data_IF_609969177355
#
_entry.id   IF_609969177355
#
_cell.length_a   1.000
_cell.length_b   1.000
_cell.length_c   1.000
_cell.angle_alpha   90.00
_cell.angle_beta   90.00
_cell.angle_gamma   90.00
#
_symmetry.space_group_name_H-M   'P 1'
#
loop_
_entity.id
_entity.type
_entity.pdbx_description
1 polymer ?
#
# COMPACT_ATOMS: atom_id res chain seq x y z
N UNK A 1 -8.65 -17.64 28.53
CA UNK A 1 -8.73 -17.73 27.01
C UNK A 1 -7.68 -16.76 27.06
N UNK A 2 -6.37 -16.85 26.12
CA UNK A 2 -5.36 -16.19 25.83
C UNK A 2 -6.27 -15.55 24.18
N UNK A 3 -5.97 -13.95 24.63
CA UNK A 3 -6.53 -13.23 23.24
C UNK A 3 -5.69 -13.66 22.33
N UNK A 4 -6.40 -13.55 20.90
CA UNK A 4 -6.11 -13.71 19.23
C UNK A 4 -5.52 -12.34 19.47
N UNK A 5 -4.05 -12.20 18.78
CA UNK A 5 -3.63 -11.02 18.11
C UNK A 5 -3.45 -10.89 16.80
N UNK A 6 -3.51 -10.08 16.04
CA UNK A 6 -3.32 -10.01 14.43
C UNK A 6 -1.55 -9.79 14.75
N UNK A 7 -0.95 -10.95 13.87
CA UNK A 7 0.30 -10.15 13.61
C UNK A 7 1.04 -10.00 12.10
N UNK A 8 2.10 -9.15 12.17
CA UNK A 8 2.31 -9.59 10.34
C UNK A 8 3.75 -10.37 10.35
N UNK A 9 2.93 -11.36 9.40
CA UNK A 9 4.05 -12.98 9.36
C UNK A 9 4.54 -12.36 8.14
N UNK A 10 4.62 -11.30 7.13
CA UNK A 10 5.03 -11.51 6.13
C UNK A 10 4.75 -10.00 5.46
N UNK A 11 5.62 -9.28 4.75
CA UNK A 11 5.82 -8.36 4.44
C UNK A 11 6.34 -8.54 2.54
N UNK A 12 5.72 -7.31 1.60
CA UNK A 12 5.81 -7.46 0.31
C UNK A 12 5.80 -5.66 0.00
N UNK A 13 6.59 -5.45 -1.20
CA UNK A 13 6.88 -4.42 -1.67
C UNK A 13 6.53 -4.25 -3.08
N UNK A 14 6.81 -3.28 -3.99
CA UNK A 14 6.89 -2.59 -5.56
C UNK A 14 7.12 -1.25 -5.50
N UNK A 15 8.09 -0.82 -5.91
CA UNK A 15 8.62 0.37 -6.46
C UNK A 15 8.63 0.25 -8.20
N UNK A 16 8.44 1.40 -9.07
CA UNK A 16 8.51 1.96 -10.09
C UNK A 16 10.07 1.82 -10.50
N UNK A 17 10.35 1.08 -11.88
CA UNK A 17 12.00 1.78 -11.92
C UNK A 17 12.48 2.70 -11.89
N UNK A 18 11.33 4.07 -13.07
CA UNK A 18 11.64 4.95 -13.41
C UNK A 18 11.51 5.66 -12.02
N UNK A 19 13.12 7.03 -12.26
CA UNK A 19 13.54 7.90 -11.23
C UNK A 19 13.15 9.32 -11.68
N UNK A 20 12.48 9.87 -11.17
CA UNK A 20 12.69 11.27 -11.16
C UNK A 20 13.70 12.18 -9.94
N UNK A 21 14.52 12.65 -10.17
CA UNK A 21 15.77 13.39 -9.46
C UNK A 21 15.46 14.88 -9.70
N UNK A 22 15.78 15.41 -8.58
CA UNK A 22 15.71 16.51 -8.09
C UNK A 22 16.26 17.83 -9.71
N UNK A 23 17.46 17.19 -10.38
CA UNK A 23 18.20 17.77 -11.31
C UNK A 23 16.74 18.13 -12.20
N UNK A 24 15.64 16.58 -12.35
CA UNK A 24 15.00 16.32 -13.47
C UNK A 24 13.84 17.39 -12.78
N UNK A 25 13.40 18.04 -11.77
CA UNK A 25 12.39 18.94 -11.47
C UNK A 25 13.30 20.02 -11.93
N UNK A 26 14.24 20.66 -11.80
CA UNK A 26 14.70 21.87 -12.19
C UNK A 26 14.65 22.23 -13.42
N UNK A 27 14.20 21.22 -14.28
CA UNK A 27 13.63 20.90 -16.03
C UNK A 27 12.29 21.99 -15.76
N UNK A 28 11.40 21.37 -15.03
CA UNK A 28 10.10 21.19 -14.85
C UNK A 28 9.33 22.25 -14.02
N UNK A 29 9.98 23.03 -13.14
CA UNK A 29 9.38 23.78 -11.82
C UNK A 29 10.52 25.02 -11.19
N UNK A 30 10.18 26.22 -11.07
CA UNK A 30 11.40 26.78 -10.43
C UNK A 30 11.90 26.16 -8.78
N UNK A 31 13.13 25.59 -9.08
CA UNK A 31 13.21 24.60 -7.77
C UNK A 31 14.54 24.23 -7.77
N UNK A 32 15.57 23.98 -7.14
CA UNK A 32 16.76 22.96 -6.92
C UNK A 32 17.11 22.14 -5.69
N UNK A 33 18.37 21.43 -6.32
CA UNK A 33 18.51 19.76 -5.10
C UNK A 33 18.49 20.88 -4.01
N UNK A 34 19.42 21.79 -3.75
CA UNK A 34 19.55 22.27 -2.46
C UNK A 34 18.11 22.68 -1.60
N UNK A 35 17.32 23.45 -2.25
CA UNK A 35 16.04 23.98 -1.95
C UNK A 35 15.00 22.98 -1.56
N UNK A 36 15.38 21.63 -2.09
CA UNK A 36 14.66 20.24 -1.93
C UNK A 36 15.12 19.75 -1.07
N UNK A 37 16.03 19.23 -0.72
CA UNK A 37 16.98 18.25 -0.17
C UNK A 37 16.74 19.20 1.27
N UNK A 38 16.94 20.25 1.40
CA UNK A 38 16.86 21.06 2.24
C UNK A 38 15.86 20.88 3.41
N UNK A 39 14.85 21.13 2.66
CA UNK A 39 13.32 20.52 3.16
C UNK A 39 12.33 19.78 3.70
N UNK A 40 13.22 18.30 2.65
CA UNK A 40 12.15 17.25 2.52
C UNK A 40 13.16 15.97 2.67
N UNK A 41 14.47 16.12 2.64
CA UNK A 41 15.49 15.05 2.61
C UNK A 41 15.56 14.18 1.09
N UNK A 42 14.52 14.16 0.58
CA UNK A 42 14.14 13.84 -1.11
C UNK A 42 15.12 14.01 -2.10
N UNK A 43 15.48 13.19 -2.58
CA UNK A 43 16.93 12.96 -3.41
C UNK A 43 16.19 12.37 -5.03
N UNK A 44 15.22 11.64 -4.93
CA UNK A 44 14.31 11.01 -5.97
C UNK A 44 13.21 10.52 -5.62
N UNK A 45 12.32 10.55 -6.50
CA UNK A 45 10.60 9.69 -6.84
C UNK A 45 10.56 8.79 -7.42
N UNK A 46 9.94 7.57 -7.56
CA UNK A 46 9.61 6.18 -8.06
C UNK A 46 8.20 7.09 -8.63
N UNK A 47 8.16 6.60 -10.35
CA UNK A 47 7.52 7.06 -11.49
C UNK A 47 7.06 5.86 -11.90
N UNK A 48 5.29 5.31 -11.87
CA UNK A 48 4.91 4.71 -12.77
C UNK A 48 4.74 5.02 -14.39
N UNK A 49 4.69 4.05 -14.94
CA UNK A 49 4.34 4.35 -16.49
C UNK A 49 3.38 5.04 -16.70
N UNK A 50 2.77 5.80 -17.63
CA UNK A 50 1.78 6.85 -17.83
C UNK A 50 0.84 5.17 -18.69
N UNK A 51 -0.42 5.01 -18.21
CA UNK A 51 -1.61 4.28 -18.81
C UNK A 51 -1.45 2.89 -17.69
N UNK A 52 -0.45 2.86 -16.82
CA UNK A 52 -0.10 1.85 -15.84
C UNK A 52 -1.21 2.49 -14.49
N UNK A 53 -1.99 1.83 -13.55
CA UNK A 53 -2.78 2.08 -12.43
C UNK A 53 -2.43 2.06 -11.43
N UNK A 54 -2.80 1.86 -10.39
CA UNK A 54 -2.25 1.50 -8.80
C UNK A 54 -2.17 -0.06 -8.80
N UNK A 55 -3.46 -0.78 -8.94
CA UNK A 55 -3.67 -1.76 -8.80
C UNK A 55 -2.39 -3.10 -9.40
N UNK A 56 -1.27 -2.45 -10.35
CA UNK A 56 -0.42 -3.19 -11.28
C UNK A 56 0.69 -2.91 -9.67
N UNK A 57 0.70 -1.98 -9.22
CA UNK A 57 1.80 -2.24 -7.82
C UNK A 57 1.18 -3.07 -6.51
N UNK A 58 -0.10 -3.02 -6.34
CA UNK A 58 -0.65 -3.31 -5.38
C UNK A 58 -0.60 -5.05 -5.24
N UNK A 59 -0.74 -5.59 -7.02
CA UNK A 59 -0.44 -6.81 -7.19
C UNK A 59 0.82 -7.51 -7.01
N UNK A 60 2.36 -6.25 -7.41
CA UNK A 60 3.55 -6.87 -7.21
C UNK A 60 3.68 -7.06 -5.39
N UNK A 61 3.38 -6.06 -4.99
CA UNK A 61 3.65 -6.04 -3.34
C UNK A 61 2.89 -6.91 -2.89
N UNK A 62 1.74 -7.78 -3.25
CA UNK A 62 1.10 -8.99 -2.75
C UNK A 62 1.86 -9.97 -2.98
N UNK A 63 1.92 -10.18 -4.29
CA UNK A 63 2.78 -11.48 -5.03
C UNK A 63 3.98 -11.76 -4.64
N UNK A 64 4.80 -10.41 -3.94
CA UNK A 64 5.86 -10.89 -3.16
C UNK A 64 5.79 -11.23 -1.68
N UNK A 65 4.73 -11.41 -1.27
CA UNK A 65 4.68 -12.09 -0.08
C UNK A 65 3.93 -13.13 -0.33
N UNK A 66 3.11 -13.88 -1.65
CA UNK A 66 2.54 -14.90 -1.69
C UNK A 66 4.11 -15.61 -2.04
N UNK A 67 4.80 -15.17 -2.77
CA UNK A 67 6.10 -16.07 -3.66
C UNK A 67 6.99 -16.42 -1.94
N UNK A 68 7.34 -15.31 -1.48
CA UNK A 68 8.43 -15.55 -0.25
C UNK A 68 7.58 -16.36 0.75
N UNK A 69 6.28 -16.67 1.28
CA UNK A 69 5.97 -17.23 2.01
C UNK A 69 5.33 -18.75 1.54
N UNK A 70 5.89 -18.88 -0.12
CA UNK A 70 5.01 -20.06 -0.89
C UNK A 70 3.21 -20.39 -0.24
N UNK A 71 2.82 -19.36 0.08
CA UNK A 71 1.31 -19.07 0.72
C UNK A 71 0.60 -19.31 -0.77
N UNK A 72 -0.74 -20.60 -0.59
CA UNK A 72 -1.64 -20.72 -1.70
C UNK A 72 -2.50 -19.86 -1.69
N UNK A 73 -2.43 -18.81 -2.68
CA UNK A 73 -3.56 -17.38 -2.81
C UNK A 73 -5.16 -18.09 -2.68
N UNK A 74 -5.83 -19.00 -2.26
CA UNK A 74 -7.12 -19.49 -2.13
C UNK A 74 -7.14 -19.72 -0.55
N UNK A 75 -5.88 -19.66 0.30
CA UNK A 75 -6.18 -19.37 1.47
C UNK A 75 -6.28 -17.69 2.34
N UNK A 76 -6.39 -17.40 1.43
CA UNK A 76 -6.40 -15.73 1.65
C UNK A 76 -7.94 -15.39 1.66
N UNK A 77 -8.15 -14.59 3.17
CA UNK A 77 -9.91 -14.49 3.40
C UNK A 77 -10.48 -13.15 3.00
N UNK A 78 -9.08 -11.91 2.69
CA UNK A 78 -9.36 -11.04 2.67
C UNK A 78 -8.25 -10.17 2.11
N UNK A 79 -8.71 -9.19 0.97
CA UNK A 79 -7.75 -8.49 0.48
C UNK A 79 -8.33 -6.75 0.87
N UNK A 80 -6.92 -5.72 1.31
CA UNK A 80 -7.98 -4.60 2.14
C UNK A 80 -6.69 -3.30 0.99
N UNK A 81 -6.87 -2.31 0.28
CA UNK A 81 -5.99 -1.76 -0.41
C UNK A 81 -6.21 -0.17 0.43
N UNK A 82 -5.49 0.22 0.82
CA UNK A 82 -5.13 1.60 1.01
C UNK A 82 -5.19 2.77 0.30
N UNK A 83 -6.38 3.40 -0.65
CA UNK A 83 -5.52 3.79 -1.76
C UNK A 83 -6.22 5.19 -1.81
N UNK A 84 -5.62 6.79 -2.33
CA UNK A 84 -6.32 7.78 -2.72
C UNK A 84 -6.46 7.77 -4.55
N UNK A 85 -6.12 7.10 -5.00
CA UNK A 85 -5.33 7.15 -6.47
C UNK A 85 -5.97 5.94 -7.10
N UNK A 86 -7.29 4.42 -6.97
CA UNK A 86 -7.78 4.10 -7.90
C UNK A 86 -8.02 3.54 -9.00
N UNK A 87 -7.81 2.48 -9.54
CA UNK A 87 -7.88 2.87 -11.02
C UNK A 87 -9.06 2.75 -11.58
N UNK A 88 -10.44 2.46 -10.94
CA UNK A 88 -11.55 2.89 -11.49
C UNK A 88 -12.42 3.16 -9.98
N UNK A 89 -13.20 4.17 -10.30
CA UNK A 89 -14.35 4.70 -9.37
C UNK A 89 -15.17 3.76 -8.40
N UNK A 90 -15.83 2.91 -9.41
CA UNK A 90 -16.94 1.57 -9.47
C UNK A 90 -16.59 0.66 -8.62
N UNK A 91 -15.71 0.00 -9.14
CA UNK A 91 -14.79 -1.12 -8.56
C UNK A 91 -13.52 -0.90 -7.75
N UNK A 92 -13.65 -1.52 -6.54
CA UNK A 92 -12.40 -1.46 -5.54
C UNK A 92 -11.63 -2.13 -6.24
N UNK A 93 -10.18 -1.74 -6.07
CA UNK A 93 -9.20 -2.03 -6.81
C UNK A 93 -8.76 -3.05 -5.93
N UNK A 94 -9.03 -3.72 -4.61
CA UNK A 94 -8.80 -4.88 -3.97
C UNK A 94 -9.37 -5.90 -4.48
N UNK A 95 -10.89 -5.55 -4.77
CA UNK A 95 -11.73 -7.12 -5.74
C UNK A 95 -10.67 -6.90 -6.98
N UNK A 96 -10.27 -6.39 -7.83
CA UNK A 96 -9.48 -6.16 -8.74
C UNK A 96 -8.30 -7.21 -8.52
N UNK A 97 -7.73 -6.36 -7.35
CA UNK A 97 -6.14 -7.57 -6.50
C UNK A 97 -6.15 -8.60 -6.57
N UNK A 98 -7.37 -9.07 -5.92
CA UNK A 98 -7.69 -10.37 -5.06
C UNK A 98 -7.89 -11.24 -6.21
N UNK A 99 -8.49 -10.73 -7.80
CA UNK A 99 -8.63 -11.41 -8.91
C UNK A 99 -7.17 -11.80 -9.37
N UNK A 100 -6.38 -11.38 -9.42
CA UNK A 100 -5.27 -11.27 -10.29
C UNK A 100 -3.90 -11.99 -9.33
N UNK A 101 -4.03 -12.44 -8.31
CA UNK A 101 -3.14 -12.50 -7.22
C UNK A 101 -3.45 -14.00 -7.24
N UNK A 102 -5.14 -14.21 -7.47
CA UNK A 102 -5.82 -15.55 -7.20
C UNK A 102 -6.61 -15.99 -6.17
N UNK A 103 -6.26 -14.97 -4.98
CA UNK A 103 -7.12 -15.12 -4.06
C UNK A 103 -8.74 -15.42 -4.07
N UNK A 104 -9.03 -16.81 -4.71
CA UNK A 104 -11.09 -16.67 -5.11
C UNK A 104 -11.32 -16.64 -4.19
N UNK A 105 -11.01 -17.41 -2.84
CA UNK A 105 -12.15 -16.92 -2.03
C UNK A 105 -11.88 -15.91 -0.86
N UNK A 106 -11.37 -14.80 -1.26
CA UNK A 106 -11.56 -13.32 -0.54
C UNK A 106 -12.12 -12.80 -1.40
N UNK A 107 -12.69 -11.81 -0.24
CA UNK A 107 -13.03 -10.90 -0.46
C UNK A 107 -12.47 -9.74 -0.24
N UNK A 108 -12.91 -8.40 -1.15
CA UNK A 108 -11.82 -6.86 -0.90
C UNK A 108 -12.37 -5.73 -1.60
N UNK A 109 -11.99 -4.66 0.00
CA UNK A 109 -12.18 -3.61 -0.39
C UNK A 109 -11.60 -2.50 -0.10
N UNK A 110 -11.59 -0.92 -0.37
CA UNK A 110 -10.51 -0.38 -0.45
C UNK A 110 -11.08 0.87 0.90
N UNK A 111 -10.24 1.09 1.31
CA UNK A 111 -9.99 2.31 2.28
C UNK A 111 -9.22 3.86 1.86
N UNK A 112 -9.95 4.22 1.46
CA UNK A 112 -9.79 6.42 1.02
C UNK A 112 -9.33 7.20 2.49
N UNK A 113 -8.39 7.64 2.89
CA UNK A 113 -7.66 7.88 4.15
C UNK A 113 -6.44 8.51 3.78
N UNK A 114 -6.08 8.52 3.10
CA UNK A 114 -4.91 9.18 2.43
C UNK A 114 -3.51 8.63 3.28
N UNK A 115 -2.85 9.39 4.28
CA UNK A 115 -1.31 9.11 4.68
C UNK A 115 -1.91 8.08 5.51
N UNK A 116 -3.16 8.19 6.45
CA UNK A 116 -3.69 7.26 7.40
C UNK A 116 -4.52 6.41 7.17
N UNK A 117 -4.83 5.91 6.18
CA UNK A 117 -5.11 5.13 4.83
C UNK A 117 -4.61 3.51 5.46
N UNK A 118 -3.65 3.33 5.58
CA UNK A 118 -2.43 2.23 5.38
C UNK A 118 -3.00 1.87 7.68
N UNK A 119 -2.71 2.91 8.62
CA UNK A 119 -2.72 2.61 9.78
C UNK A 119 -4.48 2.49 9.98
N UNK A 120 -5.57 2.77 9.74
CA UNK A 120 -6.78 2.79 9.28
C UNK A 120 -7.13 1.03 9.01
N UNK A 121 -6.89 0.63 7.66
CA UNK A 121 -6.77 -0.86 7.51
C UNK A 121 -5.92 -1.71 8.54
N UNK A 122 -4.62 -1.78 9.01
CA UNK A 122 -4.06 -1.98 9.75
C UNK A 122 -5.00 -2.72 11.05
N UNK A 123 -5.94 -1.44 11.56
CA UNK A 123 -6.51 -1.28 12.57
C UNK A 123 -7.82 -2.55 12.32
N UNK A 124 -8.30 -2.10 10.84
CA UNK A 124 -9.67 -2.59 10.54
C UNK A 124 -9.13 -4.41 10.56
N UNK A 125 -8.31 -4.99 9.81
CA UNK A 125 -7.47 -6.22 10.02
C UNK A 125 -7.37 -6.81 10.98
N UNK A 126 -7.03 -6.17 11.89
CA UNK A 126 -6.58 -6.38 13.79
C UNK A 126 -8.24 -6.97 14.02
N UNK A 127 -8.91 -5.96 13.84
CA UNK A 127 -10.46 -6.36 14.41
C UNK A 127 -10.78 -7.80 13.98
N UNK A 128 -10.56 -8.08 12.72
CA UNK A 128 -11.33 -9.11 11.54
C UNK A 128 -10.01 -10.54 12.28
N UNK A 129 -9.19 -10.53 12.72
CA UNK A 129 -8.09 -11.50 12.63
C UNK A 129 -8.67 -11.54 14.27
N UNK A 130 -8.55 -10.97 15.36
CA UNK A 130 -8.95 -10.77 16.81
C UNK A 130 -10.52 -11.02 16.94
N UNK A 131 -11.42 -10.93 16.10
CA UNK A 131 -12.88 -11.83 16.28
C UNK A 131 -12.74 -13.36 16.34
N UNK A 132 -11.65 -13.38 15.11
CA UNK A 132 -11.57 -15.01 14.79
C UNK A 132 -12.86 -15.74 13.89
N UNK A 133 -12.92 -14.25 12.91
CA UNK A 133 -13.94 -15.06 11.80
C UNK A 133 -12.62 -14.86 10.72
N UNK A 134 -11.82 -14.55 10.32
CA UNK A 134 -10.88 -14.51 9.19
C UNK A 134 -9.67 -14.94 9.94
N UNK A 135 -8.35 -15.15 9.21
CA UNK A 135 -6.83 -15.38 9.59
C UNK A 135 -6.07 -15.22 8.62
N UNK A 136 -6.38 -14.82 7.22
CA UNK A 136 -5.43 -14.53 6.11
C UNK A 136 -6.07 -13.48 5.98
N UNK A 137 -5.42 -11.85 5.78
CA UNK A 137 -5.56 -10.46 5.05
C UNK A 137 -4.15 -10.12 4.59
N UNK A 138 -4.53 -9.75 3.58
CA UNK A 138 -3.27 -8.94 3.00
C UNK A 138 -3.88 -7.45 2.98
N UNK A 139 -3.41 -6.96 3.78
CA UNK A 139 -3.46 -5.55 3.79
C UNK A 139 -2.29 -4.81 2.73
N UNK A 140 -2.49 -3.70 1.53
CA UNK A 140 -1.92 -2.91 0.98
C UNK A 140 -2.06 -1.61 1.18
N UNK A 141 -0.78 -0.75 1.15
CA UNK A 141 -1.06 0.91 0.85
C UNK A 141 -0.46 0.95 -0.04
N UNK A 142 -1.02 1.54 -1.45
CA UNK A 142 -0.51 1.84 -2.58
C UNK A 142 -0.85 3.26 -3.38
N UNK A 143 -0.72 4.19 -3.41
CA UNK A 143 -0.72 5.12 -4.70
C UNK A 143 0.20 5.15 -5.81
N UNK A 144 -0.68 5.82 -6.66
CA UNK A 144 -0.07 6.62 -8.35
C UNK A 144 -0.33 7.88 -7.87
N UNK A 145 0.58 8.49 -7.34
CA UNK A 145 0.21 10.44 -7.00
C UNK A 145 0.78 10.67 -8.04
N UNK A 146 1.88 10.03 -8.80
CA UNK A 146 2.20 11.07 -10.65
C UNK A 146 0.96 11.23 -11.35
N UNK A 147 -0.22 10.62 -11.09
CA UNK A 147 -1.14 10.52 -11.44
C UNK A 147 -2.21 11.57 -11.12
N UNK A 148 -2.22 12.80 -9.79
CA UNK A 148 -2.54 13.79 -9.38
C UNK A 148 -2.22 14.74 -9.11
N UNK A 149 -0.27 14.52 -9.04
CA UNK A 149 0.17 15.65 -9.11
C UNK A 149 0.43 16.76 -9.79
N UNK A 150 0.06 18.52 -9.55
CA UNK A 150 0.40 18.89 -10.37
C UNK A 150 1.77 19.27 -10.37
N UNK A 151 2.46 19.04 -11.41
CA UNK A 151 4.24 19.05 -11.77
C UNK A 151 4.34 21.21 -12.09
N UNK A 152 3.40 21.36 -12.09
CA UNK A 152 3.37 22.96 -12.27
C UNK A 152 3.52 23.90 -10.68
N UNK A 153 3.08 22.82 -9.72
CA UNK A 153 3.25 23.50 -8.17
C UNK A 153 4.44 22.80 -7.56
N UNK A 154 5.18 23.87 -7.45
CA UNK A 154 6.93 23.15 -6.80
C UNK A 154 6.73 22.82 -5.27
N UNK A 155 5.82 23.55 -4.68
CA UNK A 155 5.48 22.93 -3.56
C UNK A 155 5.28 21.19 -3.06
N UNK A 156 4.14 20.75 -3.89
CA UNK A 156 3.71 19.96 -3.95
C UNK A 156 4.52 18.25 -4.87
N UNK A 157 4.77 18.68 -5.89
CA UNK A 157 5.18 17.80 -6.81
C UNK A 157 7.15 17.31 -6.29
N UNK A 158 7.33 18.08 -5.65
CA UNK A 158 8.80 18.13 -5.42
C UNK A 158 8.60 16.84 -4.02
N UNK A 159 7.26 16.49 -3.27
CA UNK A 159 7.05 15.37 -2.32
C UNK A 159 6.78 13.95 -2.98
N UNK A 160 6.03 13.75 -3.92
CA UNK A 160 5.13 12.71 -4.07
C UNK A 160 5.80 11.74 -4.90
N UNK A 161 5.48 10.64 -5.03
CA UNK A 161 6.25 9.74 -6.28
C UNK A 161 4.98 8.21 -5.71
N UNK A 162 5.19 7.17 -6.50
CA UNK A 162 4.43 5.65 -6.20
C UNK A 162 5.27 4.77 -6.20
N UNK A 163 4.50 3.72 -5.22
CA UNK A 163 4.68 2.63 -4.84
C UNK A 163 3.47 2.07 -4.54
N UNK A 164 4.12 0.60 -3.77
CA UNK A 164 3.01 0.09 -2.82
C UNK A 164 3.99 -0.98 -1.84
N UNK A 165 3.78 -0.89 -0.08
CA UNK A 165 3.75 -1.57 0.69
C UNK A 165 2.54 -2.94 0.94
N UNK A 166 3.11 -4.21 1.33
CA UNK A 166 1.68 -4.77 1.54
C UNK A 166 2.31 -5.88 2.76
N UNK A 167 1.29 -5.89 4.14
CA UNK A 167 1.92 -7.02 5.25
C UNK A 167 0.65 -8.36 4.51
N UNK A 168 1.08 -9.26 5.26
CA UNK A 168 -0.10 -10.03 5.69
C UNK A 168 0.07 -10.72 6.80
N UNK A 169 -0.95 -10.47 7.29
CA UNK A 169 -1.87 -10.69 8.67
C UNK A 169 -2.34 -12.19 9.07
N UNK A 170 -1.82 -12.26 9.99
CA UNK A 170 -2.03 -13.96 10.60
C UNK A 170 -2.60 -14.33 12.33
N UNK A 171 -3.23 -14.72 12.14
CA UNK A 171 -3.54 -15.23 13.95
C UNK A 171 -2.53 -15.43 14.85
N UNK A 172 -2.07 -14.62 16.05
CA UNK A 172 -1.33 -14.97 17.02
C UNK A 172 -1.66 -15.40 18.16
N UNK A 173 -1.37 -16.68 18.65
CA UNK A 173 -2.15 -17.19 20.28
C UNK A 173 -1.17 -17.14 21.28
N UNK A 174 -0.12 -17.05 20.96
CA UNK A 174 0.78 -16.40 22.45
C UNK A 174 1.11 -14.85 22.66
N UNK A 175 0.10 -14.10 21.95
CA UNK A 175 -0.02 -12.77 22.60
C UNK A 175 0.94 -11.42 21.35
N UNK A 176 1.71 -12.18 20.52
CA UNK A 176 2.47 -11.05 19.78
C UNK A 176 1.71 -10.73 18.40
N UNK A 177 1.91 -9.51 18.16
CA UNK A 177 1.09 -8.54 17.10
C UNK A 177 0.81 -7.50 17.48
N UNK A 178 -0.56 -6.77 16.90
CA UNK A 178 -0.70 -5.13 16.87
C UNK A 178 -0.97 -4.88 18.27
N UNK A 179 -0.47 -4.52 19.47
CA UNK A 179 -0.70 -4.20 20.67
C UNK A 179 -1.35 -3.39 20.97
N UNK A 180 -1.49 -2.28 20.22
CA UNK A 180 -2.45 -0.80 20.94
C UNK A 180 -2.52 0.00 19.60
N UNK A 181 -3.37 0.53 19.59
CA UNK A 181 -3.52 1.66 18.47
C UNK A 181 -3.97 3.63 19.10
N UNK A 182 -2.97 4.15 17.97
CA UNK A 182 -3.95 5.27 18.77
C UNK A 182 -4.76 6.30 16.99
N UNK A 183 -5.57 6.17 16.76
CA UNK A 183 -5.94 6.73 16.01
C UNK A 183 -7.08 8.25 15.66
N UNK A 184 -6.80 9.50 15.11
CA UNK A 184 -7.84 10.59 15.28
C UNK A 184 -8.12 10.50 13.79
#
# INVERSE_FOLDING_TARGET
MKKIKASITAVGSFLPEKILNNADLEKIVDTNDDWITTRTGIKERRILDKGIGTSYMAIRAANTIIKNKKLDPTQIDLVIVATITPDMHATATAAYVASEIGASNAFGFDISAACSGFLYGLSTASAFIESGRYKKIILIGADKMSSIVDYSDRNTCIIFGDGAGAVLLEPDYEGYGVQDEYLR
#
